data_IF_265446591104
#
_entry.id   IF_265446591104
#
_cell.length_a   1.000
_cell.length_b   1.000
_cell.length_c   1.000
_cell.angle_alpha   90.00
_cell.angle_beta   90.00
_cell.angle_gamma   90.00
#
_symmetry.space_group_name_H-M   'P 1'
#
loop_
_entity.id
_entity.type
_entity.pdbx_description
1 polymer ?
#
# COMPACT_ATOMS: atom_id res chain seq x y z
N UNK A 1 -8.60 10.26 -13.89
CA UNK A 1 -7.43 9.22 -13.09
C UNK A 1 -8.24 8.14 -12.52
N UNK A 2 -7.96 7.29 -12.54
CA UNK A 2 -8.85 6.02 -11.81
C UNK A 2 -7.54 5.90 -10.03
N UNK A 3 -8.48 5.74 -9.38
CA UNK A 3 -7.48 5.69 -7.82
C UNK A 3 -5.85 5.06 -7.79
N UNK A 4 -6.69 3.81 -8.63
CA UNK A 4 -5.00 2.56 -8.98
C UNK A 4 -4.27 3.90 -9.78
N UNK A 5 -4.61 4.16 -11.07
CA UNK A 5 -3.86 5.29 -11.63
C UNK A 5 -2.97 6.47 -10.70
N UNK A 6 -3.22 7.13 -9.56
CA UNK A 6 -2.67 7.70 -8.89
C UNK A 6 -1.99 7.20 -7.84
N UNK A 7 -2.70 5.92 -7.51
CA UNK A 7 -1.40 5.64 -6.56
C UNK A 7 -0.40 4.71 -6.91
N UNK A 8 -0.14 4.08 -8.42
CA UNK A 8 0.74 3.76 -9.20
C UNK A 8 2.17 5.58 -9.15
N UNK A 9 0.92 6.57 -9.92
CA UNK A 9 2.20 7.38 -9.97
C UNK A 9 3.09 7.80 -8.75
N UNK A 10 2.25 7.69 -7.69
CA UNK A 10 2.99 7.96 -5.93
C UNK A 10 3.82 7.09 -6.01
N UNK A 11 3.95 5.74 -5.66
CA UNK A 11 4.64 4.72 -6.20
C UNK A 11 5.98 4.88 -6.78
N UNK A 12 5.96 5.08 -7.94
CA UNK A 12 6.78 5.69 -9.40
C UNK A 12 7.93 6.57 -8.32
N UNK A 13 7.25 7.27 -7.15
CA UNK A 13 8.26 8.42 -6.85
C UNK A 13 9.07 8.11 -5.74
N UNK A 14 9.08 6.81 -5.04
CA UNK A 14 9.66 6.24 -4.05
C UNK A 14 10.72 6.06 -4.54
N UNK A 15 11.88 5.96 -3.97
CA UNK A 15 13.45 5.50 -4.00
C UNK A 15 13.11 3.46 -4.12
N UNK A 16 13.85 2.93 -4.78
CA UNK A 16 13.89 1.67 -4.90
C UNK A 16 14.14 0.99 -3.24
N UNK A 17 14.56 1.53 -2.60
CA UNK A 17 14.62 1.17 -1.04
C UNK A 17 13.09 1.17 -0.53
N UNK A 18 13.00 2.33 -0.52
CA UNK A 18 11.05 2.51 -0.16
C UNK A 18 10.41 1.66 -1.08
N UNK A 19 10.33 1.20 -2.17
CA UNK A 19 9.57 0.74 -3.41
C UNK A 19 9.69 -1.03 -2.71
N UNK A 20 10.69 -1.29 -2.44
CA UNK A 20 10.97 -2.58 -2.05
C UNK A 20 10.49 -2.98 -0.62
N UNK A 21 10.40 -2.23 0.03
CA UNK A 21 9.93 -2.08 1.68
C UNK A 21 8.13 -2.25 1.43
N UNK A 22 7.80 -1.16 0.32
CA UNK A 22 6.50 -1.71 0.42
C UNK A 22 5.95 -2.80 -0.23
N UNK A 23 6.63 -3.51 -1.32
CA UNK A 23 6.11 -4.51 -1.74
C UNK A 23 6.28 -5.86 -0.73
N UNK A 24 7.14 -5.78 -0.10
CA UNK A 24 7.21 -6.57 1.28
C UNK A 24 6.05 -6.83 2.17
N UNK A 25 5.66 -5.46 2.51
CA UNK A 25 4.25 -5.30 3.39
C UNK A 25 3.31 -6.24 2.97
N UNK A 26 2.92 -5.80 1.61
CA UNK A 26 2.04 -6.22 0.81
C UNK A 26 1.95 -7.82 0.95
N UNK A 27 3.26 -8.03 0.26
CA UNK A 27 3.22 -10.11 0.17
C UNK A 27 3.01 -10.57 1.44
N UNK A 28 3.85 -9.72 2.98
CA UNK A 28 3.43 -10.08 3.62
C UNK A 28 1.96 -10.41 4.61
N UNK A 29 1.58 -9.13 4.26
CA UNK A 29 -0.41 -9.11 4.45
C UNK A 29 -0.96 -9.91 3.78
N UNK A 30 -0.66 -10.10 2.42
CA UNK A 30 -1.31 -10.99 1.40
C UNK A 30 -1.29 -12.77 2.23
N UNK A 31 0.01 -12.92 2.38
CA UNK A 31 0.41 -14.11 2.92
C UNK A 31 0.10 -14.86 4.19
N UNK A 32 -0.16 -13.51 5.32
CA UNK A 32 -1.18 -13.84 6.00
C UNK A 32 -2.60 -13.89 6.00
N UNK A 33 -3.15 -13.16 5.01
CA UNK A 33 -4.61 -13.59 4.58
C UNK A 33 -4.40 -14.88 4.05
N UNK A 34 -3.60 -15.23 3.07
CA UNK A 34 -4.20 -16.49 2.35
C UNK A 34 -3.62 -17.66 3.80
N UNK A 35 -2.38 -17.89 4.27
CA UNK A 35 -2.67 -19.34 5.27
C UNK A 35 -2.99 -18.69 6.81
N UNK A 36 -3.24 -17.62 6.83
CA UNK A 36 -3.70 -17.15 8.98
C UNK A 36 -5.00 -18.09 8.82
N UNK A 37 -4.99 -18.42 10.21
CA UNK A 37 -6.37 -19.03 10.68
C UNK A 37 -7.33 -18.23 10.87
N UNK A 38 -8.08 -16.60 10.74
CA UNK A 38 -8.27 -16.16 10.98
C UNK A 38 -10.11 -15.87 9.65
N UNK A 39 -9.73 -16.27 8.88
CA UNK A 39 -10.93 -16.47 7.65
C UNK A 39 -10.91 -15.14 6.87
N UNK A 40 -12.41 -14.82 6.32
CA UNK A 40 -12.74 -13.63 6.07
C UNK A 40 -12.78 -12.26 6.42
N UNK A 41 -12.68 -12.19 7.81
CA UNK A 41 -12.50 -10.95 8.60
C UNK A 41 -11.35 -10.55 8.90
N UNK A 42 -10.36 -11.81 9.22
CA UNK A 42 -8.87 -11.76 9.14
C UNK A 42 -8.28 -10.67 7.52
N UNK A 43 -8.73 -11.48 6.79
CA UNK A 43 -8.62 -10.99 5.09
C UNK A 43 -9.36 -9.34 4.93
N UNK A 44 -10.40 -9.49 5.37
CA UNK A 44 -10.65 -7.66 5.01
C UNK A 44 -10.15 -6.67 6.02
N UNK A 45 -9.56 -7.22 7.42
CA UNK A 45 -8.69 -6.48 7.99
C UNK A 45 -7.41 -6.32 7.34
N UNK A 46 -6.97 -7.33 6.96
CA UNK A 46 -5.35 -6.76 6.17
C UNK A 46 -5.65 -5.69 4.81
N UNK A 47 -6.59 -5.98 4.06
CA UNK A 47 -7.21 -5.95 2.89
C UNK A 47 -7.01 -3.97 3.00
N UNK A 48 -7.88 -3.94 4.76
CA UNK A 48 -8.06 -2.06 4.66
C UNK A 48 -6.76 -1.79 5.42
N UNK A 49 -5.79 -2.41 6.20
CA UNK A 49 -4.79 -2.00 6.36
C UNK A 49 -3.91 -1.23 5.14
N UNK A 50 -3.72 -2.67 4.26
CA UNK A 50 -3.00 -2.24 3.22
C UNK A 50 -3.66 -1.06 2.25
N UNK A 51 -4.56 -1.08 2.23
CA UNK A 51 -5.32 0.23 1.44
C UNK A 51 -4.85 1.73 1.96
N UNK A 52 -5.37 1.80 3.40
CA UNK A 52 -4.79 3.13 4.41
C UNK A 52 -3.31 2.98 4.04
N UNK A 53 -2.70 2.10 4.38
CA UNK A 53 -1.19 2.49 3.56
C UNK A 53 -1.03 3.19 2.61
N UNK A 54 -2.16 2.80 1.52
CA UNK A 54 -1.64 3.55 -0.33
C UNK A 54 -2.13 4.80 0.24
N UNK A 55 -3.21 4.89 1.03
CA UNK A 55 -3.78 6.22 0.98
C UNK A 55 -2.96 7.37 1.62
N UNK A 56 -2.11 7.18 2.53
CA UNK A 56 -1.52 8.38 3.09
C UNK A 56 -0.15 8.12 2.56
N UNK A 57 0.05 7.44 1.37
CA UNK A 57 1.42 7.97 0.52
C UNK A 57 1.53 9.53 0.30
N UNK A 58 2.07 10.13 0.44
CA UNK A 58 1.98 11.77 0.01
C UNK A 58 1.86 11.90 -1.40
N UNK A 59 1.27 12.72 -1.69
CA UNK A 59 1.64 13.30 -3.21
C UNK A 59 2.61 14.10 -3.45
N UNK A 60 3.74 14.12 -4.46
CA UNK A 60 4.72 14.80 -4.54
C UNK A 60 4.14 16.36 -4.86
N UNK A 61 3.10 16.89 -5.10
CA UNK A 61 2.16 18.18 -4.39
C UNK A 61 2.26 18.43 -3.38
N UNK A 62 2.24 17.89 -1.93
CA UNK A 62 2.48 18.20 -0.98
C UNK A 62 3.94 18.55 -0.49
N UNK A 63 4.58 18.72 -1.19
CA UNK A 63 6.20 19.18 -1.21
C UNK A 63 6.21 20.61 -2.22
N UNK A 64 5.53 20.72 -2.76
CA UNK A 64 5.38 21.67 -3.66
C UNK A 64 4.75 23.20 -3.12
N UNK A 65 3.95 23.02 -1.98
CA UNK A 65 3.86 24.31 -0.88
C UNK A 65 4.70 25.14 -0.18
N UNK A 66 6.33 25.07 -0.16
CA UNK A 66 6.83 25.74 0.82
C UNK A 66 7.53 26.45 -0.22
#
# INVERSE_FOLDING_TARGET
MLEMEKVRERIKLLDESDAKSLLMIIYAGLDTALTGTGGDEALKEIIKNLHDMYSRIPDNNDFREK
#
